data_IF_960567217738
#
_entry.id   IF_960567217738
#
_cell.length_a   1.000
_cell.length_b   1.000
_cell.length_c   1.000
_cell.angle_alpha   90.00
_cell.angle_beta   90.00
_cell.angle_gamma   90.00
#
_symmetry.space_group_name_H-M   'P 1'
#
loop_
_entity.id
_entity.type
_entity.pdbx_description
1 polymer ?
#
# COMPACT_ATOMS: atom_id res chain seq x y z
N UNK A 1 31.10 -2.08 0.39
CA UNK A 1 30.37 -3.14 0.09
C UNK A 1 28.79 -3.00 -0.13
N UNK A 2 28.35 -2.75 -0.75
CA UNK A 2 26.68 -2.41 -1.41
C UNK A 2 25.66 -2.75 -0.37
N UNK A 3 25.55 -1.91 0.36
CA UNK A 3 23.97 -2.22 1.40
C UNK A 3 22.99 -2.98 0.08
N UNK A 4 23.31 -4.24 0.22
CA UNK A 4 22.12 -4.83 -0.95
C UNK A 4 20.38 -4.53 0.17
N UNK A 5 19.66 -3.49 -0.04
CA UNK A 5 18.94 -3.31 0.47
C UNK A 5 17.57 -4.14 -0.05
N UNK A 6 17.54 -5.38 0.50
CA UNK A 6 16.87 -6.63 0.22
C UNK A 6 15.71 -5.40 -0.31
N UNK A 7 14.74 -5.66 -1.44
CA UNK A 7 13.93 -5.03 -2.21
C UNK A 7 12.48 -5.51 -1.31
N UNK A 8 12.12 -4.26 -0.43
CA UNK A 8 10.86 -5.10 0.32
C UNK A 8 9.52 -5.21 -0.36
N UNK A 9 8.53 -6.27 -0.16
CA UNK A 9 7.87 -6.20 -0.90
C UNK A 9 6.57 -4.74 -1.46
N UNK A 10 6.47 -4.92 -2.00
CA UNK A 10 5.64 -3.60 -2.13
C UNK A 10 3.61 -4.10 -2.94
N UNK A 11 2.64 -2.90 -2.72
CA UNK A 11 1.83 -3.37 -2.96
C UNK A 11 1.14 -2.49 -3.29
N UNK A 12 0.34 -2.31 -4.04
CA UNK A 12 -0.61 -1.02 -4.63
C UNK A 12 -1.38 -0.92 -3.66
N UNK A 13 -2.44 0.78 -3.47
CA UNK A 13 -3.31 0.89 -2.61
C UNK A 13 -4.37 1.14 -3.56
N UNK A 14 -5.64 0.57 -3.78
CA UNK A 14 -6.70 0.77 -4.48
C UNK A 14 -7.47 1.84 -4.49
N UNK A 15 -6.82 3.25 -3.19
CA UNK A 15 -7.55 4.39 -3.15
C UNK A 15 -6.93 5.29 -3.76
N UNK A 16 -5.51 5.46 -3.13
CA UNK A 16 -4.72 6.49 -4.32
C UNK A 16 -3.96 6.03 -4.77
N UNK A 17 -3.98 5.02 -5.41
CA UNK A 17 -3.42 4.48 -6.74
C UNK A 17 -1.20 4.39 -6.55
N UNK A 18 -1.26 4.91 -5.08
CA UNK A 18 0.13 4.90 -5.02
C UNK A 18 1.17 3.70 -4.48
N UNK A 19 2.20 2.84 -4.99
CA UNK A 19 2.78 1.88 -4.25
C UNK A 19 3.57 2.17 -3.04
N UNK A 20 3.55 0.99 -1.78
CA UNK A 20 3.84 0.95 -0.80
C UNK A 20 4.20 -0.01 -0.52
N UNK A 21 5.54 0.37 0.21
CA UNK A 21 6.36 -1.54 0.78
C UNK A 21 6.08 -1.97 2.08
N UNK A 22 6.27 -2.72 2.34
CA UNK A 22 5.99 -3.23 3.55
C UNK A 22 6.96 -2.31 4.78
N UNK A 23 6.37 -2.78 5.93
CA UNK A 23 6.67 -1.93 7.21
C UNK A 23 6.36 -3.23 8.00
N UNK A 24 7.13 -2.54 9.45
CA UNK A 24 7.30 -3.60 10.41
C UNK A 24 6.21 -3.41 11.33
N UNK A 25 5.31 -2.97 11.30
CA UNK A 25 3.87 -2.94 11.46
C UNK A 25 2.76 -3.78 11.05
N UNK A 26 3.35 -4.15 9.80
CA UNK A 26 2.61 -5.26 9.53
C UNK A 26 3.17 -6.97 9.43
N UNK A 27 4.15 -7.10 9.97
CA UNK A 27 5.29 -8.23 9.97
C UNK A 27 3.70 -9.21 10.07
N UNK A 28 2.96 -9.36 10.90
CA UNK A 28 2.02 -10.22 11.34
C UNK A 28 0.96 -11.12 10.04
N UNK A 29 0.76 -9.41 9.24
CA UNK A 29 -0.66 -9.98 8.51
C UNK A 29 -0.77 -9.27 6.94
N UNK A 30 0.72 -8.79 6.72
CA UNK A 30 1.33 -8.46 4.93
C UNK A 30 0.22 -9.02 4.43
N UNK A 31 -0.19 -9.95 3.93
CA UNK A 31 -1.07 -10.38 2.88
C UNK A 31 -1.72 -10.16 3.23
N UNK A 32 -2.94 -9.87 4.33
CA UNK A 32 -4.12 -8.62 4.34
C UNK A 32 -4.09 -7.51 4.25
N UNK A 33 -3.15 -6.98 4.51
CA UNK A 33 -2.72 -5.63 3.94
C UNK A 33 -3.16 -4.76 2.92
N UNK A 34 -4.19 -4.36 2.42
CA UNK A 34 -4.22 -3.79 0.68
C UNK A 34 -4.57 -2.28 0.72
N UNK A 35 -4.34 -1.39 2.15
CA UNK A 35 -4.11 -0.20 2.20
C UNK A 35 -3.32 0.55 2.37
N UNK A 36 -2.64 1.64 2.01
CA UNK A 36 -1.45 2.16 2.21
C UNK A 36 -1.75 2.92 4.06
N UNK A 37 -2.76 3.33 4.11
CA UNK A 37 -2.69 4.22 5.20
C UNK A 37 -4.43 3.66 5.75
N UNK A 38 -4.72 3.67 7.31
CA UNK A 38 -5.89 3.96 7.82
C UNK A 38 -6.89 4.80 6.98
N UNK A 39 -6.44 6.15 6.68
CA UNK A 39 -6.99 7.18 5.71
C UNK A 39 -7.69 6.17 4.62
N UNK A 40 -6.82 5.73 3.92
CA UNK A 40 -7.00 4.82 2.82
C UNK A 40 -8.23 3.66 2.85
N UNK A 41 -7.94 3.59 4.25
CA UNK A 41 -9.06 1.99 4.48
C UNK A 41 -10.41 2.60 5.04
N UNK A 42 -10.20 4.05 5.90
CA UNK A 42 -11.52 4.46 5.75
C UNK A 42 -12.41 5.44 5.02
N UNK A 43 -11.45 5.74 4.01
CA UNK A 43 -11.79 6.73 2.87
C UNK A 43 -11.57 6.26 1.73
N UNK A 44 -12.33 5.05 0.98
CA UNK A 44 -12.08 4.50 0.02
C UNK A 44 -12.74 5.37 -1.09
N UNK A 45 -11.83 5.82 -1.45
CA UNK A 45 -12.38 6.52 -3.24
C UNK A 45 -12.94 6.34 -3.47
N UNK A 46 -14.37 5.96 -3.54
CA UNK A 46 -15.34 5.96 -4.48
C UNK A 46 -15.25 6.56 -6.09
N UNK A 47 -14.09 5.25 -6.95
CA UNK A 47 -13.82 5.73 -8.01
C UNK A 47 -15.22 6.03 -9.07
N UNK A 48 -16.17 6.98 -8.80
CA UNK A 48 -16.98 7.70 -9.80
C UNK A 48 -16.12 9.00 -10.51
N UNK A 49 -15.05 9.18 -10.81
CA UNK A 49 -14.91 10.25 -11.48
C UNK A 49 -13.50 10.09 -11.80
N UNK A 50 -13.00 9.36 -12.93
CA UNK A 50 -12.02 9.35 -13.65
C UNK A 50 -12.32 8.46 -15.27
N UNK A 51 -12.92 9.04 -15.62
CA UNK A 51 -13.50 8.54 -17.42
C UNK A 51 -13.97 10.07 -17.85
N UNK A 52 -13.30 11.03 -17.91
CA UNK A 52 -13.63 12.03 -18.89
C UNK A 52 -12.30 11.89 -19.89
#
# INVERSE_FOLDING_TARGET
>A
MTHNKATLPRKICPVCQRPFSWRKKWQRDWDNVIYCSQRCRRHPRSSLLAYD
#
